data_IF_556415593209
#
_entry.id   IF_556415593209
#
_cell.length_a   1.000
_cell.length_b   1.000
_cell.length_c   1.000
_cell.angle_alpha   90.00
_cell.angle_beta   90.00
_cell.angle_gamma   90.00
#
_symmetry.space_group_name_H-M   'P 1'
#
loop_
_entity.id
_entity.type
_entity.pdbx_description
1 polymer ?
#
# COMPACT_ATOMS: atom_id res chain seq x y z
N UNK A 1 0.92 -11.85 -7.01
CA UNK A 1 1.32 -12.10 -5.29
C UNK A 1 0.91 -10.35 -4.97
N UNK A 2 0.98 -10.15 -3.93
CA UNK A 2 0.28 -9.08 -3.14
C UNK A 2 1.35 -8.37 -2.35
N UNK A 3 1.21 -7.11 -1.78
CA UNK A 3 2.04 -6.45 -1.06
C UNK A 3 0.89 -5.93 -0.35
N UNK A 4 1.68 -5.34 1.23
CA UNK A 4 0.95 -4.23 2.05
C UNK A 4 1.81 -2.69 2.27
N UNK A 5 1.24 -1.84 1.87
CA UNK A 5 1.69 -0.58 1.68
C UNK A 5 1.49 0.40 2.62
N UNK A 6 -0.06 -0.32 3.41
CA UNK A 6 -0.38 0.77 3.81
C UNK A 6 -1.87 1.52 3.49
N UNK A 7 -2.80 1.33 3.83
CA UNK A 7 -4.02 1.94 2.88
C UNK A 7 -3.91 3.26 2.36
N UNK A 8 -4.10 3.58 1.31
CA UNK A 8 -4.34 5.00 0.61
C UNK A 8 -2.69 5.33 0.38
N UNK A 9 -1.49 4.07 0.32
CA UNK A 9 -0.14 4.83 -0.46
C UNK A 9 -0.13 4.45 -1.78
N UNK A 10 0.71 5.66 -1.89
CA UNK A 10 0.64 6.26 -3.72
C UNK A 10 1.96 5.79 -4.00
N UNK A 11 2.03 4.87 -5.05
CA UNK A 11 2.68 4.35 -5.76
C UNK A 11 3.42 5.37 -6.87
N UNK A 12 4.61 6.20 -7.13
CA UNK A 12 5.14 6.99 -8.04
C UNK A 12 5.78 6.61 -8.60
N UNK A 13 7.00 5.78 -8.86
CA UNK A 13 7.78 5.43 -9.59
C UNK A 13 7.86 3.55 -9.14
N UNK A 14 8.64 3.50 -10.45
CA UNK A 14 9.41 1.98 -10.77
C UNK A 14 10.70 2.23 -11.28
N UNK A 15 11.76 1.30 -10.74
CA UNK A 15 13.24 0.98 -11.49
C UNK A 15 12.88 -0.68 -11.19
N UNK A 16 13.30 -0.95 -12.42
CA UNK A 16 13.61 -2.27 -12.75
C UNK A 16 15.16 -2.49 -13.70
N UNK A 17 15.90 -4.00 -12.63
CA UNK A 17 16.83 -4.41 -13.61
C UNK A 17 16.58 -5.91 -13.65
N UNK A 18 16.16 -6.57 -14.83
CA UNK A 18 15.54 -7.62 -14.89
C UNK A 18 16.01 -8.27 -15.96
N UNK A 19 16.18 -9.84 -15.97
CA UNK A 19 16.73 -10.78 -16.75
C UNK A 19 15.84 -11.74 -17.07
N UNK A 20 15.09 -11.48 -18.77
CA UNK A 20 13.65 -12.39 -18.87
C UNK A 20 14.29 -13.48 -19.74
N UNK A 21 13.69 -14.45 -19.53
CA UNK A 21 13.91 -15.70 -20.22
C UNK A 21 12.69 -16.01 -20.79
N UNK A 22 12.03 -15.74 -21.92
CA UNK A 22 10.63 -16.50 -22.96
C UNK A 22 11.08 -18.09 -23.53
N UNK A 23 10.50 -18.90 -23.22
CA UNK A 23 10.68 -20.07 -24.40
C UNK A 23 10.08 -19.95 -25.42
N UNK A 24 10.61 -20.89 -26.16
CA UNK A 24 10.07 -21.04 -27.27
C UNK A 24 8.83 -21.51 -27.75
N UNK A 25 7.79 -21.10 -27.99
CA UNK A 25 7.78 -19.77 -29.05
C UNK A 25 7.27 -18.62 -28.67
N UNK A 26 7.07 -18.57 -27.14
CA UNK A 26 6.90 -17.42 -26.56
C UNK A 26 8.19 -16.05 -26.60
N UNK A 27 7.90 -14.47 -27.15
CA UNK A 27 8.64 -13.60 -27.42
C UNK A 27 8.49 -12.86 -26.11
N UNK A 28 10.05 -12.56 -25.78
CA UNK A 28 10.83 -11.44 -24.39
C UNK A 28 10.26 -10.33 -24.57
N UNK A 29 8.72 -9.96 -25.91
CA UNK A 29 8.18 -8.90 -26.03
C UNK A 29 6.13 -9.05 -24.97
N UNK A 30 6.39 -10.31 -24.77
CA UNK A 30 4.94 -10.80 -24.41
C UNK A 30 5.15 -10.88 -23.03
N UNK A 31 6.28 -10.96 -22.38
CA UNK A 31 6.71 -11.06 -20.56
C UNK A 31 6.44 -9.82 -20.23
N UNK A 32 5.17 -10.11 -19.29
CA UNK A 32 4.33 -9.19 -19.02
C UNK A 32 4.09 -8.85 -17.28
N UNK A 33 3.95 -7.51 -17.08
CA UNK A 33 4.17 -7.70 -15.49
C UNK A 33 2.35 -6.48 -15.21
N UNK A 34 1.72 -6.66 -14.50
CA UNK A 34 0.62 -5.84 -14.30
C UNK A 34 0.85 -5.79 -13.01
N UNK A 35 0.92 -4.59 -12.34
CA UNK A 35 0.85 -3.30 -10.94
C UNK A 35 -0.79 -2.80 -10.64
N UNK A 36 -0.85 -3.26 -9.74
CA UNK A 36 -2.57 -2.96 -9.13
C UNK A 36 -2.81 -2.59 -8.11
N UNK A 37 -4.22 -2.28 -7.63
CA UNK A 37 -4.16 -1.89 -6.55
C UNK A 37 -5.52 -2.80 -6.47
N UNK A 38 -6.37 -3.42 -5.31
CA UNK A 38 -7.39 -4.73 -5.44
C UNK A 38 -8.43 -3.90 -6.49
N UNK A 39 -8.88 -2.98 -6.34
CA UNK A 39 -10.34 -2.37 -6.90
C UNK A 39 -9.98 -3.16 -8.29
N UNK A 40 -8.80 -2.81 -8.57
CA UNK A 40 -8.15 -2.95 -10.52
C UNK A 40 -8.54 -1.65 -11.23
N UNK A 41 -9.01 -0.38 -9.68
CA UNK A 41 -9.13 0.99 -10.49
C UNK A 41 -7.84 1.82 -11.00
N UNK A 42 -6.61 1.22 -10.70
CA UNK A 42 -5.47 2.14 -10.51
C UNK A 42 -4.26 0.71 -10.55
N UNK A 43 -3.19 1.20 -11.50
CA UNK A 43 -2.53 -0.20 -12.19
C UNK A 43 -1.92 0.84 -13.38
N UNK A 44 -0.67 -0.32 -13.76
CA UNK A 44 -0.19 0.32 -15.19
C UNK A 44 0.26 -1.30 -15.61
N UNK A 45 0.83 -1.53 -16.88
CA UNK A 45 1.35 -2.65 -17.48
C UNK A 45 3.12 -1.95 -17.65
N UNK A 46 3.72 -3.26 -17.64
CA UNK A 46 5.22 -2.93 -17.53
C UNK A 46 5.64 -4.67 -18.38
N UNK A 47 6.22 -3.92 -20.05
CA UNK A 47 6.81 -5.18 -20.79
C UNK A 47 8.14 -4.35 -21.05
N UNK A 48 9.30 -5.11 -20.54
CA UNK A 48 10.54 -4.41 -20.29
C UNK A 48 10.90 -4.82 -21.61
N UNK A 49 10.57 -6.01 -22.62
CA UNK A 49 11.40 -6.59 -23.88
C UNK A 49 10.23 -5.85 -24.94
N UNK A 50 9.62 -4.74 -24.58
CA UNK A 50 9.27 -4.54 -25.68
C UNK A 50 9.19 -3.84 -27.15
N UNK A 51 8.81 -4.70 -27.97
CA UNK A 51 9.55 -4.63 -29.56
C UNK A 51 10.05 -5.93 -29.92
N UNK A 52 11.08 -6.41 -28.85
CA UNK A 52 12.03 -7.37 -28.68
C UNK A 52 10.86 -8.77 -29.30
N UNK A 53 10.83 -9.44 -30.56
CA UNK A 53 9.81 -10.28 -30.77
C UNK A 53 10.68 -11.63 -31.35
N UNK A 54 11.43 -12.02 -29.81
CA UNK A 54 12.42 -13.10 -29.88
C UNK A 54 11.64 -14.20 -28.62
N UNK A 55 12.51 -15.17 -29.05
CA UNK A 55 12.60 -16.03 -27.63
C UNK A 55 14.41 -16.47 -27.35
N UNK A 56 14.28 -16.37 -25.93
CA UNK A 56 15.64 -16.64 -25.33
C UNK A 56 15.97 -15.93 -24.40
N UNK A 57 17.09 -15.29 -23.94
CA UNK A 57 17.27 -14.69 -22.51
C UNK A 57 17.61 -12.83 -22.80
N UNK A 58 17.27 -12.32 -22.18
CA UNK A 58 17.74 -10.77 -22.58
C UNK A 58 17.58 -9.80 -20.95
N UNK A 59 18.34 -9.08 -20.70
CA UNK A 59 17.90 -8.39 -19.36
C UNK A 59 18.21 -6.60 -20.22
N UNK A 60 17.24 -6.20 -19.36
CA UNK A 60 16.28 -5.20 -19.37
C UNK A 60 16.41 -4.25 -18.01
N UNK A 61 16.75 -2.82 -18.15
CA UNK A 61 16.53 -1.66 -16.93
C UNK A 61 16.15 -0.82 -17.40
N UNK A 62 15.53 -0.06 -16.52
CA UNK A 62 15.15 1.38 -16.79
C UNK A 62 14.30 1.99 -14.93
N UNK A 63 14.01 3.62 -15.26
CA UNK A 63 13.90 3.71 -14.10
C UNK A 63 12.38 4.65 -15.32
N UNK A 64 11.01 4.28 -14.53
CA UNK A 64 10.04 4.92 -14.79
C UNK A 64 9.09 5.92 -13.71
N UNK A 65 8.91 7.14 -14.01
CA UNK A 65 8.46 8.60 -13.42
C UNK A 65 6.80 8.39 -13.41
N UNK A 66 6.04 7.06 -12.74
CA UNK A 66 4.97 6.98 -13.17
C UNK A 66 3.71 8.09 -13.00
N UNK A 67 4.17 8.95 -12.36
CA UNK A 67 3.38 10.38 -11.74
C UNK A 67 3.32 11.30 -13.14
N UNK A 68 4.60 11.45 -13.87
CA UNK A 68 4.84 12.40 -15.19
C UNK A 68 4.20 11.61 -16.31
N UNK A 69 4.27 10.02 -15.79
CA UNK A 69 3.60 9.40 -17.11
C UNK A 69 1.97 9.25 -17.28
N UNK A 70 1.43 9.86 -15.56
CA UNK A 70 -0.19 9.50 -15.43
C UNK A 70 -0.51 7.93 -15.41
N UNK A 71 0.57 7.39 -14.60
CA UNK A 71 0.43 5.96 -14.54
C UNK A 71 0.20 5.26 -12.68
N UNK A 72 0.25 6.37 -12.18
CA UNK A 72 0.79 6.33 -10.82
C UNK A 72 -1.14 6.12 -10.19
N UNK A 73 -0.66 5.61 -9.04
CA UNK A 73 -1.94 4.74 -8.42
C UNK A 73 -1.62 4.86 -6.96
N UNK A 74 -3.16 4.07 -6.42
CA UNK A 74 -3.20 4.78 -4.28
C UNK A 74 -3.70 3.10 -4.09
N UNK A 75 -3.33 2.47 -3.49
CA UNK A 75 -3.46 1.37 -2.83
C UNK A 75 -5.14 1.25 -2.01
N UNK A 76 -5.80 0.59 -2.09
CA UNK A 76 -7.23 0.85 -1.83
C UNK A 76 -7.06 0.73 0.19
N UNK A 77 -8.42 0.78 0.58
CA UNK A 77 -8.22 0.76 1.75
C UNK A 77 -7.68 -0.47 2.73
N UNK A 78 -7.37 -1.86 1.89
CA UNK A 78 -6.91 -2.81 2.45
C UNK A 78 -4.95 -2.73 2.36
N UNK A 79 -4.55 -1.97 1.37
CA UNK A 79 -3.64 -1.21 1.78
C UNK A 79 -3.04 -2.45 0.69
N UNK A 80 -3.16 -2.91 -0.07
CA UNK A 80 -2.58 -4.08 -1.32
C UNK A 80 -2.47 -3.49 -2.15
N UNK A 81 -0.97 -3.70 -2.72
CA UNK A 81 -0.73 -3.84 -4.04
C UNK A 81 -0.63 -5.12 -4.60
N UNK A 82 -1.06 -5.27 -5.70
CA UNK A 82 -0.74 -6.71 -6.63
C UNK A 82 0.98 -6.59 -7.64
N UNK A 83 1.12 -7.69 -7.94
CA UNK A 83 1.62 -7.91 -8.58
C UNK A 83 1.59 -9.18 -9.39
N UNK A 84 1.24 -9.21 -10.57
CA UNK A 84 0.51 -10.51 -11.42
C UNK A 84 1.27 -10.52 -12.61
N UNK A 85 2.33 -11.64 -12.79
CA UNK A 85 3.39 -11.82 -14.21
C UNK A 85 2.63 -12.53 -14.76
N UNK A 86 2.62 -12.15 -16.00
CA UNK A 86 1.88 -13.37 -17.30
C UNK A 86 2.75 -12.97 -18.52
N UNK A 87 2.48 -13.85 -19.24
CA UNK A 87 3.04 -13.59 -21.12
C UNK A 87 1.60 -13.13 -21.53
N UNK A 88 1.44 -12.16 -22.31
CA UNK A 88 0.33 -11.36 -23.33
C UNK A 88 0.20 -12.25 -24.29
N UNK A 89 0.24 -13.41 -24.68
CA UNK A 89 -0.20 -14.16 -25.83
C UNK A 89 0.32 -15.55 -25.65
N UNK A 90 -1.30 -16.51 -25.24
CA UNK A 90 -1.14 -17.71 -24.83
C UNK A 90 -0.91 -18.56 -26.20
N UNK A 91 0.20 -19.55 -26.50
CA UNK A 91 0.47 -20.36 -27.43
C UNK A 91 0.11 -21.83 -27.49
N UNK A 92 -0.23 -22.01 -26.28
CA UNK A 92 -0.87 -23.13 -25.57
C UNK A 92 -0.13 -24.40 -25.70
N UNK A 93 1.14 -24.31 -26.04
CA UNK A 93 2.20 -25.17 -26.43
C UNK A 93 3.28 -25.60 -25.03
N UNK A 94 3.75 -24.61 -24.47
CA UNK A 94 4.87 -24.71 -23.71
C UNK A 94 3.54 -23.66 -21.89
N UNK A 95 4.54 -24.62 -20.36
CA UNK A 95 4.19 -24.15 -19.11
C UNK A 95 5.25 -24.52 -18.09
N UNK A 96 5.63 -23.41 -17.46
CA UNK A 96 5.64 -21.85 -18.01
C UNK A 96 6.20 -21.51 -18.89
N UNK A 97 6.02 -19.94 -19.64
CA UNK A 97 5.95 -19.81 -20.93
C UNK A 97 7.52 -18.90 -20.92
N UNK A 98 7.85 -18.36 -19.78
CA UNK A 98 8.77 -17.70 -19.23
C UNK A 98 9.68 -17.61 -18.04
N UNK A 99 10.46 -17.07 -17.79
CA UNK A 99 11.10 -16.96 -16.39
C UNK A 99 11.87 -15.17 -16.42
N UNK A 100 11.13 -14.88 -15.00
CA UNK A 100 12.00 -13.32 -14.49
C UNK A 100 13.03 -13.74 -13.67
N UNK A 101 14.20 -13.05 -13.39
CA UNK A 101 15.11 -13.02 -12.52
C UNK A 101 15.29 -11.61 -12.10
N UNK A 102 15.53 -11.16 -11.09
CA UNK A 102 16.37 -9.35 -10.80
C UNK A 102 15.53 -8.71 -9.85
N UNK A 103 15.24 -7.91 -9.88
CA UNK A 103 14.38 -6.50 -8.88
C UNK A 103 13.70 -5.69 -9.70
N UNK A 104 12.88 -5.34 -8.88
CA UNK A 104 11.53 -4.30 -9.08
C UNK A 104 11.72 -3.30 -7.95
N UNK A 105 12.01 -2.05 -8.20
CA UNK A 105 11.99 -1.20 -6.95
C UNK A 105 10.69 -0.28 -7.01
N UNK A 106 10.05 -0.34 -6.15
CA UNK A 106 8.80 0.51 -6.06
C UNK A 106 8.75 1.45 -5.06
N UNK A 107 8.85 3.20 -5.31
CA UNK A 107 9.19 4.11 -4.86
C UNK A 107 7.61 4.70 -4.62
N UNK A 108 6.96 4.68 -3.10
CA UNK A 108 5.60 5.08 -2.95
C UNK A 108 5.65 6.17 -1.65
N UNK A 109 4.54 6.97 -1.43
CA UNK A 109 4.25 7.53 -0.48
C UNK A 109 3.29 7.29 0.62
N UNK A 110 3.75 6.74 1.74
CA UNK A 110 2.67 6.21 2.86
C UNK A 110 0.99 7.00 2.94
N UNK A 111 -0.42 6.08 2.70
CA UNK A 111 -1.23 7.25 2.89
C UNK A 111 -1.66 7.80 4.26
N UNK A 112 -2.15 7.93 4.48
CA UNK A 112 -2.52 8.95 5.85
C UNK A 112 -3.29 7.95 6.45
N UNK A 113 -3.21 7.45 7.78
CA UNK A 113 -3.90 6.28 8.94
C UNK A 113 -5.01 7.41 9.18
N UNK A 114 -6.35 6.33 8.28
CA UNK A 114 -7.74 7.38 8.54
C UNK A 114 -8.40 7.03 9.24
N UNK A 115 -8.05 6.04 10.24
CA UNK A 115 -8.53 4.54 11.15
C UNK A 115 -7.86 5.00 12.54
N UNK A 116 -7.42 6.15 12.98
CA UNK A 116 -7.52 6.32 14.52
C UNK A 116 -8.14 7.63 15.15
N UNK A 117 -9.61 7.79 15.27
CA UNK A 117 -9.61 8.48 15.83
C UNK A 117 -9.51 8.58 17.04
N UNK A 118 -8.52 9.93 17.71
CA UNK A 118 -7.29 10.53 18.98
C UNK A 118 -8.61 9.55 19.86
N UNK A 119 -8.52 8.72 20.64
CA UNK A 119 -8.77 8.07 21.39
C UNK A 119 -8.20 8.84 22.65
N UNK A 120 -8.66 9.50 23.51
CA UNK A 120 -7.86 10.42 24.51
C UNK A 120 -7.29 9.16 25.75
N UNK A 121 -6.19 9.38 25.52
CA UNK A 121 -5.00 8.00 26.56
C UNK A 121 -5.47 7.77 27.98
N UNK A 122 -5.84 6.71 28.30
CA UNK A 122 -6.26 6.37 29.90
C UNK A 122 -6.25 7.42 30.60
N UNK A 123 -5.20 7.99 30.32
CA UNK A 123 -4.52 9.27 31.48
C UNK A 123 -5.62 10.74 31.48
N UNK A 124 -5.47 11.04 30.04
CA UNK A 124 -6.96 12.00 29.59
C UNK A 124 -8.19 11.85 30.52
N UNK A 125 -8.47 10.73 30.28
CA UNK A 125 -9.77 10.46 31.50
C UNK A 125 -9.63 10.04 32.98
N UNK A 126 -8.70 9.79 33.73
CA UNK A 126 -8.04 9.57 34.59
C UNK A 126 -8.25 11.03 35.54
N UNK A 127 -7.44 11.82 34.77
CA UNK A 127 -7.23 13.06 34.95
C UNK A 127 -8.45 13.83 34.84
N UNK A 128 -9.54 13.51 34.47
CA UNK A 128 -11.20 14.29 33.69
C UNK A 128 -11.82 13.81 35.15
N UNK A 129 -11.81 12.46 35.51
CA UNK A 129 -12.63 11.89 36.44
C UNK A 129 -12.19 12.41 37.80
N UNK A 130 -10.51 12.77 38.04
CA UNK A 130 -9.91 13.02 39.12
C UNK A 130 -10.08 14.46 39.21
N UNK A 131 -10.19 15.07 38.11
CA UNK A 131 -10.87 16.79 38.58
C UNK A 131 -12.35 16.67 39.06
N UNK A 132 -12.66 16.46 38.42
CA UNK A 132 -14.50 16.38 38.29
C UNK A 132 -14.89 15.94 40.08
N UNK A 133 -13.98 14.90 40.42
CA UNK A 133 -14.19 13.74 41.42
C UNK A 133 -13.71 15.23 42.68
N UNK A 134 -12.73 15.81 42.46
CA UNK A 134 -11.93 16.95 43.19
C UNK A 134 -12.74 17.93 43.59
N UNK A 135 -13.59 18.71 42.25
CA UNK A 135 -14.51 19.53 42.52
C UNK A 135 -15.86 19.10 43.34
N UNK A 136 -16.49 18.08 42.69
CA UNK A 136 -17.43 17.51 43.48
C UNK A 136 -17.35 17.46 45.34
N UNK A 137 -16.10 16.69 45.57
CA UNK A 137 -16.10 16.58 46.56
C UNK A 137 -15.48 17.97 47.78
N UNK A 138 -15.11 18.91 46.88
CA UNK A 138 -14.72 20.20 47.70
C UNK A 138 -16.15 20.99 48.06
N UNK A 139 -17.28 20.85 47.19
CA UNK A 139 -18.49 21.26 47.00
C UNK A 139 -19.28 20.65 47.85
N UNK A 140 -19.22 19.01 48.26
CA UNK A 140 -20.11 18.17 49.24
C UNK A 140 -19.35 18.52 50.76
N UNK A 141 -18.46 18.79 50.91
CA UNK A 141 -17.75 19.41 52.45
C UNK A 141 -18.16 20.92 52.66
N UNK A 142 -18.54 21.48 51.68
CA UNK A 142 -19.15 23.41 52.05
C UNK A 142 -20.47 22.79 52.87
N UNK A 143 -21.42 22.20 52.37
CA UNK A 143 -22.77 22.12 52.24
C UNK A 143 -23.24 21.38 53.60
N UNK A 144 -21.95 20.43 54.37
CA UNK A 144 -21.91 19.89 55.66
C UNK A 144 -21.81 21.14 57.30
N UNK A 145 -20.71 21.89 56.77
CA UNK A 145 -20.65 22.92 57.55
C UNK A 145 -21.71 23.80 57.72
N UNK A 146 -22.83 24.35 56.67
CA UNK A 146 -23.93 24.92 57.01
C UNK A 146 -24.91 24.21 57.76
N UNK A 147 -25.28 23.26 57.46
CA UNK A 147 -26.25 22.32 58.28
C UNK A 147 -26.11 22.24 59.54
N UNK A 148 -24.63 22.31 60.20
CA UNK A 148 -24.78 22.61 62.02
C UNK A 148 -25.07 23.61 62.37
N UNK A 149 -25.78 24.92 61.76
CA UNK A 149 -25.68 26.14 62.96
C UNK A 149 -27.61 25.90 62.64
N UNK A 150 -28.12 25.20 63.97
CA UNK A 150 -29.79 25.22 64.29
C UNK A 150 -29.55 25.21 65.75
N UNK A 151 -29.38 26.38 66.12
CA UNK A 151 -29.79 26.61 67.96
C UNK A 151 -30.86 27.91 68.02
#
# INVERSE_FOLDING_TARGET
>A
MSFNLGAGAHITALEYSVTLTAFDPSWLSEMSLLSSNTSGTGGFYLTPGLGDDEWGTASYAEFGDLVSFGLDFTTDADGLMWLDFFESFDDEEINPDGVWNGTLTFTYTPGTPTGGGVVPEPAAWAMMIAGFGLVGASLRRRRQSISSLSA
#
